data_IF_147522350393
#
_entry.id   IF_147522350393
#
_cell.length_a   1.000
_cell.length_b   1.000
_cell.length_c   1.000
_cell.angle_alpha   90.00
_cell.angle_beta   90.00
_cell.angle_gamma   90.00
#
_symmetry.space_group_name_H-M   'P 1'
#
loop_
_entity.id
_entity.type
_entity.pdbx_description
1 polymer ?
#
# COMPACT_ATOMS: atom_id res chain seq x y z
N UNK A 1 -21.28 -13.78 -3.31
CA UNK A 1 -21.47 -13.23 -4.74
C UNK A 1 -20.41 -12.00 -4.22
N UNK A 2 -19.48 -12.58 -5.18
CA UNK A 2 -18.13 -11.38 -5.44
C UNK A 2 -18.61 -10.22 -6.85
N UNK A 3 -19.84 -10.68 -7.28
CA UNK A 3 -20.08 -9.76 -8.44
C UNK A 3 -20.99 -8.34 -8.01
N UNK A 4 -21.31 -8.33 -6.60
CA UNK A 4 -22.06 -7.01 -6.03
C UNK A 4 -21.01 -6.18 -6.42
N UNK A 5 -21.15 -4.80 -6.56
CA UNK A 5 -20.88 -3.48 -6.92
C UNK A 5 -20.93 -2.99 -4.63
N UNK A 6 -21.76 -3.15 -4.05
CA UNK A 6 -21.51 -2.95 -2.95
C UNK A 6 -21.58 -3.91 -2.31
N UNK A 7 -20.42 -4.31 -1.35
CA UNK A 7 -20.59 -5.08 0.42
C UNK A 7 -20.91 -5.16 1.15
N UNK A 8 -20.73 -5.34 2.43
CA UNK A 8 -20.97 -5.05 3.51
C UNK A 8 -19.63 -3.80 3.71
N UNK A 9 -20.30 -2.60 4.35
CA UNK A 9 -18.66 -2.05 4.68
C UNK A 9 -18.17 -2.62 6.29
N UNK A 10 -16.46 -2.73 5.86
CA UNK A 10 -15.71 -3.31 7.18
C UNK A 10 -14.89 -2.63 7.12
N UNK A 11 -14.76 -1.73 6.28
CA UNK A 11 -13.19 -1.02 6.56
C UNK A 11 -13.50 0.91 6.45
N UNK A 12 -13.17 1.69 7.59
CA UNK A 12 -12.83 3.08 7.01
C UNK A 12 -11.95 3.51 6.19
N UNK A 13 -10.81 2.35 6.77
CA UNK A 13 -9.45 3.02 5.11
C UNK A 13 -9.16 1.59 4.84
N UNK A 14 -8.61 1.48 3.72
CA UNK A 14 -7.91 0.27 2.87
C UNK A 14 -6.68 0.76 2.19
N UNK A 15 -5.60 0.80 2.73
CA UNK A 15 -4.23 0.53 2.64
C UNK A 15 -3.28 -0.66 1.20
N UNK A 16 -3.38 -0.20 0.51
CA UNK A 16 -3.64 -0.99 -1.20
C UNK A 16 -1.62 -1.02 -1.82
N UNK A 17 -1.27 -1.27 -1.41
CA UNK A 17 0.12 -1.61 -2.07
C UNK A 17 0.69 -2.97 -3.47
N UNK A 18 -0.41 -3.00 -3.86
CA UNK A 18 -0.97 -4.48 -4.72
C UNK A 18 -1.93 -4.50 -5.86
N UNK A 19 -2.69 -3.83 -5.81
CA UNK A 19 -3.40 -2.91 -6.99
C UNK A 19 -4.72 -4.09 -7.57
N UNK A 20 -4.69 -3.49 -8.52
CA UNK A 20 -6.24 -4.38 -9.40
C UNK A 20 -7.30 -4.98 -8.59
N UNK A 21 -7.63 -6.23 -8.73
CA UNK A 21 -8.25 -7.02 -7.98
C UNK A 21 -8.70 -6.40 -6.59
N UNK A 22 -7.34 -6.36 -6.03
CA UNK A 22 -7.39 -6.27 -4.44
C UNK A 22 -7.57 -4.99 -4.26
N UNK A 23 -7.57 -3.76 -5.09
CA UNK A 23 -8.38 -2.46 -4.64
C UNK A 23 -9.68 -2.70 -4.78
N UNK A 24 -10.32 -3.36 -6.14
CA UNK A 24 -11.60 -3.42 -6.02
C UNK A 24 -12.40 -4.35 -4.91
N UNK A 25 -11.70 -4.85 -4.34
CA UNK A 25 -11.87 -5.92 -3.15
C UNK A 25 -12.13 -4.80 -2.13
N UNK A 26 -11.22 -3.89 -1.63
CA UNK A 26 -11.69 -2.76 -0.81
C UNK A 26 -12.41 -1.85 -1.31
N UNK A 27 -12.79 -1.48 -2.01
CA UNK A 27 -13.21 -0.43 -2.57
C UNK A 27 -15.04 -0.78 -2.35
N UNK A 28 -15.13 -2.16 -2.91
CA UNK A 28 -16.50 -2.77 -2.30
C UNK A 28 -16.70 -2.59 -1.10
N UNK A 29 -16.03 -2.61 0.06
CA UNK A 29 -16.48 -3.02 1.48
C UNK A 29 -16.30 -1.81 1.95
N UNK A 30 -15.62 -0.35 1.68
CA UNK A 30 -15.35 0.86 2.71
C UNK A 30 -16.91 0.99 3.34
N UNK A 31 -16.73 1.56 4.35
CA UNK A 31 -17.76 2.08 5.11
C UNK A 31 -18.34 3.61 4.50
N UNK A 32 -18.97 4.29 4.83
CA UNK A 32 -19.67 5.83 4.25
C UNK A 32 -18.33 6.38 4.49
N UNK A 33 -17.94 7.50 3.71
CA UNK A 33 -16.53 8.16 3.20
C UNK A 33 -15.56 7.54 3.85
N UNK A 34 -15.69 6.32 3.35
CA UNK A 34 -14.15 5.66 3.66
C UNK A 34 -13.59 6.23 2.45
N UNK A 35 -11.85 5.81 2.97
CA UNK A 35 -10.83 6.16 1.54
C UNK A 35 -10.06 5.05 1.63
N UNK A 36 -9.71 4.59 0.34
CA UNK A 36 -8.60 3.68 -0.14
C UNK A 36 -7.74 4.85 -0.88
N UNK A 37 -6.20 4.13 -0.52
CA UNK A 37 -4.91 4.30 -1.01
C UNK A 37 -4.26 3.80 -1.78
N UNK A 38 -3.75 4.10 -2.65
CA UNK A 38 -3.03 2.96 -3.41
C UNK A 38 -1.67 3.50 -4.23
N UNK A 39 -0.57 2.78 -4.15
CA UNK A 39 1.19 3.15 -4.01
C UNK A 39 1.64 1.95 -4.97
N UNK A 40 0.97 0.99 -5.25
CA UNK A 40 1.43 -0.56 -5.79
C UNK A 40 0.56 -1.17 -6.84
N UNK A 41 1.09 -1.65 -8.04
CA UNK A 41 0.67 -2.96 -9.10
C UNK A 41 0.79 -3.75 -9.13
N UNK A 42 1.61 -4.82 -8.24
CA UNK A 42 2.08 -5.77 -8.22
C UNK A 42 0.93 -7.12 -8.82
N UNK A 43 -0.18 -6.97 -8.14
CA UNK A 43 -1.54 -7.65 -9.38
C UNK A 43 -1.85 -6.92 -10.63
N UNK A 44 -1.16 -6.31 -10.88
CA UNK A 44 -1.90 -5.47 -12.59
C UNK A 44 -1.88 -4.08 -12.00
N UNK A 45 -2.30 -3.39 -13.00
CA UNK A 45 -2.51 -2.21 -13.76
C UNK A 45 -3.87 -1.64 -13.85
N UNK A 46 -4.84 -2.74 -14.21
CA UNK A 46 -5.78 -2.43 -14.50
C UNK A 46 -6.87 -2.53 -13.91
N UNK A 47 -8.27 -1.57 -13.80
CA UNK A 47 -9.25 -1.39 -12.16
C UNK A 47 -10.19 -1.18 -13.05
N UNK A 48 -11.16 -2.53 -12.76
CA UNK A 48 -12.74 -2.61 -13.27
C UNK A 48 -13.63 -2.23 -12.54
N UNK A 49 -13.77 -0.65 -12.26
CA UNK A 49 -14.35 -1.01 -10.69
C UNK A 49 -15.95 -0.09 -11.27
N UNK A 50 -16.94 -0.15 -10.65
CA UNK A 50 -18.34 -0.01 -10.38
C UNK A 50 -18.10 1.46 -9.40
N UNK A 51 -19.12 2.29 -10.30
CA UNK A 51 -19.35 3.91 -9.59
C UNK A 51 -19.67 3.92 -8.45
N UNK A 52 -20.71 2.85 -8.10
CA UNK A 52 -21.89 2.63 -6.49
C UNK A 52 -21.16 3.16 -5.49
N UNK A 53 -20.23 2.25 -5.52
CA UNK A 53 -19.36 2.73 -4.31
C UNK A 53 -19.04 4.13 -3.86
N UNK A 54 -18.83 4.87 -4.81
CA UNK A 54 -18.36 6.34 -4.86
C UNK A 54 -19.65 6.83 -4.25
N UNK A 55 -20.20 6.88 -5.50
CA UNK A 55 -21.62 7.83 -5.41
C UNK A 55 -22.83 7.26 -4.11
N UNK A 56 -22.96 5.95 -3.87
CA UNK A 56 -23.73 5.78 -2.63
C UNK A 56 -22.87 5.95 -1.22
N UNK A 57 -21.98 5.71 -1.17
CA UNK A 57 -21.35 6.06 0.16
C UNK A 57 -20.12 6.94 0.17
N UNK A 58 -19.79 7.64 -1.16
CA UNK A 58 -18.67 9.14 -0.77
C UNK A 58 -17.29 8.44 -0.40
N UNK A 59 -17.01 7.48 -1.22
CA UNK A 59 -15.30 7.23 -0.97
C UNK A 59 -14.67 7.75 -1.77
N UNK A 60 -13.69 7.37 -1.20
CA UNK A 60 -12.19 8.01 -2.02
C UNK A 60 -11.39 6.74 -2.37
N UNK A 61 -10.62 7.24 -3.37
CA UNK A 61 -9.39 6.54 -3.98
C UNK A 61 -8.62 7.19 -4.03
N UNK A 62 -7.16 7.56 -3.56
CA UNK A 62 -6.19 8.34 -3.49
C UNK A 62 -5.13 7.63 -4.64
N UNK A 63 -4.82 7.90 -4.90
CA UNK A 63 -3.41 7.48 -5.39
C UNK A 63 -1.89 8.10 -5.14
N UNK A 64 -1.31 7.19 -4.13
CA UNK A 64 0.20 7.89 -3.38
C UNK A 64 1.50 7.19 -4.37
N UNK A 65 1.67 8.80 -4.85
CA UNK A 65 3.28 8.88 -5.33
C UNK A 65 4.32 8.91 -4.23
N UNK A 66 5.45 8.72 -4.00
CA UNK A 66 6.63 8.78 -3.26
C UNK A 66 7.89 9.41 -3.56
N UNK A 67 7.50 9.43 -5.61
CA UNK A 67 9.21 9.87 -5.97
C UNK A 67 8.72 11.50 -6.48
N UNK A 68 7.60 12.08 -6.76
CA UNK A 68 7.49 13.22 -6.95
C UNK A 68 7.22 14.21 -5.76
N UNK A 69 6.80 13.58 -4.46
CA UNK A 69 6.16 14.23 -3.54
C UNK A 69 6.96 15.61 -3.00
N UNK A 70 6.33 16.25 -2.68
CA UNK A 70 7.03 17.97 -2.26
C UNK A 70 7.79 18.13 -1.41
N UNK A 71 9.04 18.33 -1.19
CA UNK A 71 10.26 18.41 -0.24
C UNK A 71 9.50 19.09 0.90
N UNK A 72 8.78 19.79 0.91
CA UNK A 72 8.19 20.26 2.45
C UNK A 72 7.41 19.30 3.13
N UNK A 73 6.40 18.10 2.16
CA UNK A 73 5.91 17.42 2.88
C UNK A 73 6.61 15.90 2.99
N UNK A 74 7.73 15.97 2.22
CA UNK A 74 8.50 14.90 2.72
C UNK A 74 9.54 14.95 3.89
N UNK A 75 10.07 16.40 4.13
CA UNK A 75 10.66 16.76 5.84
C UNK A 75 9.60 16.15 6.58
N UNK A 76 8.61 16.92 6.16
CA UNK A 76 7.47 16.71 7.45
C UNK A 76 7.30 14.96 7.71
N UNK A 77 7.23 14.74 6.92
CA UNK A 77 6.11 12.77 7.08
C UNK A 77 7.80 12.18 7.51
N UNK A 78 9.13 12.45 7.47
CA UNK A 78 10.35 11.74 7.93
C UNK A 78 10.57 12.34 9.44
N UNK A 79 10.43 13.53 9.57
CA UNK A 79 10.38 14.00 11.10
C UNK A 79 9.19 13.30 11.59
N UNK A 80 8.09 12.64 11.07
CA UNK A 80 7.43 11.82 11.88
C UNK A 80 7.56 10.33 11.42
N UNK A 81 8.17 10.16 11.35
CA UNK A 81 8.50 8.90 11.32
C UNK A 81 9.79 8.66 12.56
N UNK A 82 10.54 9.70 11.92
CA UNK A 82 12.02 9.66 13.20
C UNK A 82 11.23 9.98 14.62
N UNK A 83 10.02 10.74 15.08
CA UNK A 83 10.13 11.33 16.21
C UNK A 83 8.54 11.05 16.50
N UNK A 84 7.29 11.00 15.95
CA UNK A 84 6.19 11.41 16.52
C UNK A 84 5.74 9.82 16.78
N UNK A 85 5.63 8.88 15.40
CA UNK A 85 5.43 7.87 15.29
C UNK A 85 6.40 6.57 15.96
N UNK A 86 8.16 6.83 15.79
CA UNK A 86 8.38 6.00 16.39
C UNK A 86 8.79 4.77 16.24
N UNK A 87 8.32 4.48 14.54
CA UNK A 87 8.18 3.28 14.43
C UNK A 87 9.78 2.36 13.99
N UNK A 88 10.62 2.84 13.97
CA UNK A 88 11.69 2.28 13.64
C UNK A 88 12.09 0.97 14.43
N UNK A 89 11.79 0.96 15.95
CA UNK A 89 12.11 -0.49 16.32
C UNK A 89 11.30 -1.35 15.75
N UNK A 90 10.09 -1.41 15.57
CA UNK A 90 8.94 -1.93 14.84
C UNK A 90 8.93 -2.91 13.85
N UNK A 91 9.73 -2.17 13.15
CA UNK A 91 10.13 -2.86 11.27
C UNK A 91 10.66 -3.60 11.33
N UNK A 92 10.19 -5.24 11.24
CA UNK A 92 10.78 -6.14 10.38
C UNK A 92 11.92 -6.19 9.18
N UNK A 93 12.88 -6.30 9.99
CA UNK A 93 13.76 -6.08 8.86
C UNK A 93 15.33 -7.64 8.94
N UNK A 94 15.75 -7.47 7.75
CA UNK A 94 17.06 -8.17 7.87
C UNK A 94 18.36 -7.40 7.83
N UNK A 95 19.35 -7.56 8.02
CA UNK A 95 21.04 -6.77 7.30
C UNK A 95 21.18 -7.99 6.90
N UNK A 96 22.20 -7.65 5.82
CA UNK A 96 23.32 -8.41 5.27
C UNK A 96 24.39 -7.75 4.39
N UNK A 97 25.08 -8.51 4.44
CA UNK A 97 26.42 -7.83 2.98
C UNK A 97 26.31 -8.56 1.89
N UNK A 98 27.34 -7.99 0.75
CA UNK A 98 27.23 -7.61 -0.74
C UNK A 98 27.30 -9.16 -0.93
N UNK A 99 27.66 -10.22 -0.49
CA UNK A 99 27.53 -11.91 -0.79
C UNK A 99 26.34 -11.89 -0.76
N UNK A 100 25.25 -11.98 -0.05
CA UNK A 100 23.93 -12.49 0.09
C UNK A 100 23.02 -11.64 -0.64
N UNK A 101 23.38 -10.50 -1.34
CA UNK A 101 22.44 -9.15 -2.35
C UNK A 101 21.89 -9.81 -3.18
N UNK A 102 22.79 -10.72 -4.30
CA UNK A 102 22.06 -11.27 -5.37
C UNK A 102 20.96 -12.27 -4.63
N UNK A 103 20.96 -12.94 -4.50
CA UNK A 103 20.24 -14.41 -3.95
C UNK A 103 19.24 -13.49 -3.35
N UNK A 104 19.21 -12.59 -2.58
CA UNK A 104 17.96 -12.02 -1.73
C UNK A 104 16.92 -11.05 -2.89
N UNK A 105 17.33 -10.43 -3.67
CA UNK A 105 17.23 -10.48 -4.81
C UNK A 105 16.34 -10.97 -5.80
N UNK A 106 16.90 -12.31 -6.23
CA UNK A 106 15.99 -13.28 -6.99
C UNK A 106 14.93 -13.91 -5.99
N UNK A 107 14.77 -13.84 -4.46
CA UNK A 107 13.94 -14.13 -4.16
C UNK A 107 13.02 -13.13 -3.74
N UNK A 108 12.99 -11.73 -4.08
CA UNK A 108 12.26 -10.49 -3.78
C UNK A 108 11.34 -10.85 -5.27
N UNK A 109 11.96 -10.76 -6.33
CA UNK A 109 11.20 -11.21 -7.54
C UNK A 109 10.48 -12.33 -7.59
N UNK A 110 10.57 -13.56 -7.23
CA UNK A 110 10.37 -14.69 -7.01
C UNK A 110 8.68 -14.51 -5.86
N UNK A 111 8.80 -13.13 -4.87
CA UNK A 111 7.85 -12.96 -4.24
C UNK A 111 8.00 -14.07 -3.11
N UNK A 112 8.95 -14.46 -2.48
CA UNK A 112 9.63 -15.37 -1.46
C UNK A 112 10.36 -14.51 -0.48
N UNK A 113 10.31 -12.96 -0.64
CA UNK A 113 10.82 -12.33 0.44
C UNK A 113 9.66 -11.84 1.36
N UNK A 114 9.96 -11.56 2.44
CA UNK A 114 9.28 -10.71 3.57
C UNK A 114 10.21 -10.09 4.51
N UNK A 115 9.19 -8.93 4.65
CA UNK A 115 9.62 -7.37 5.05
C UNK A 115 10.58 -7.00 4.66
N UNK A 116 12.01 -6.23 4.88
CA UNK A 116 12.73 -5.49 4.48
C UNK A 116 13.94 -5.70 4.54
N UNK A 117 15.00 -5.66 3.61
CA UNK A 117 16.34 -5.59 3.67
C UNK A 117 17.13 -4.63 3.94
N UNK A 118 17.81 -4.49 4.46
CA UNK A 118 18.84 -3.42 4.89
C UNK A 118 20.77 -3.73 3.89
N UNK A 119 20.73 -3.34 2.90
CA UNK A 119 22.40 -3.67 2.76
C UNK A 119 23.59 -3.04 3.23
N UNK A 120 24.32 -3.59 4.32
CA UNK A 120 25.25 -3.21 5.00
C UNK A 120 26.63 -2.52 3.69
N UNK A 121 26.59 -1.81 3.25
CA UNK A 121 28.03 -1.18 2.37
C UNK A 121 29.20 -0.91 3.15
#
# INVERSE_FOLDING_TARGET
DDNKPLKKGIFDYFLDTVGSNVTLYGLKRLNYQGVATVCGNVAGNSLNANILPFILRGIKLIGIDSVYVDHNIREDIWSKLANEWNIGNSLLYNELGFEEFYKTIDQLLKGQHLGRTILKV
#
